data_IF_941095740525
#
_entry.id   IF_941095740525
#
_cell.length_a   1.000
_cell.length_b   1.000
_cell.length_c   1.000
_cell.angle_alpha   90.00
_cell.angle_beta   90.00
_cell.angle_gamma   90.00
#
_symmetry.space_group_name_H-M   'P 1'
#
loop_
_entity.id
_entity.type
_entity.pdbx_description
1 polymer ?
#
# COMPACT_ATOMS: atom_id res chain seq x y z
N UNK A 1 -24.67 44.03 -21.21
CA UNK A 1 -23.30 42.94 -20.46
C UNK A 1 -23.66 42.33 -19.19
N UNK A 2 -24.15 41.18 -18.47
CA UNK A 2 -23.65 41.67 -17.00
C UNK A 2 -22.56 40.98 -16.53
N UNK A 3 -22.16 42.24 -15.74
CA UNK A 3 -20.79 42.39 -14.84
C UNK A 3 -20.56 41.22 -14.34
N UNK A 4 -19.36 40.20 -14.97
CA UNK A 4 -19.10 39.23 -14.43
C UNK A 4 -18.24 39.08 -12.90
N UNK A 5 -18.38 38.77 -11.80
CA UNK A 5 -18.19 38.71 -10.41
C UNK A 5 -16.84 38.20 -10.37
N UNK A 6 -16.31 39.41 -10.09
CA UNK A 6 -14.74 39.15 -9.58
C UNK A 6 -14.58 38.02 -8.87
N UNK A 7 -13.68 37.05 -8.87
CA UNK A 7 -13.43 35.88 -8.34
C UNK A 7 -14.16 34.45 -8.83
N UNK A 8 -15.37 34.71 -9.66
CA UNK A 8 -16.12 33.65 -9.78
C UNK A 8 -14.99 32.29 -10.77
N UNK A 9 -14.13 33.12 -11.85
CA UNK A 9 -13.61 31.81 -12.42
C UNK A 9 -12.21 31.74 -11.45
N UNK A 10 -11.95 31.66 -10.35
CA UNK A 10 -11.03 30.83 -9.42
C UNK A 10 -12.14 29.83 -8.26
N UNK A 11 -13.45 30.01 -7.91
CA UNK A 11 -14.09 29.32 -7.43
C UNK A 11 -14.37 28.17 -8.54
N UNK A 12 -14.83 28.41 -9.80
CA UNK A 12 -14.99 27.25 -10.86
C UNK A 12 -13.54 26.77 -10.89
N UNK A 13 -11.97 27.48 -10.86
CA UNK A 13 -11.29 26.44 -11.10
C UNK A 13 -10.52 25.53 -9.39
N UNK A 14 -11.19 25.89 -8.62
CA UNK A 14 -11.44 25.48 -7.32
C UNK A 14 -12.17 24.09 -7.51
N UNK A 15 -13.58 23.91 -8.00
CA UNK A 15 -14.78 23.22 -8.34
C UNK A 15 -14.05 22.03 -8.98
N UNK A 16 -13.27 22.57 -10.60
CA UNK A 16 -12.54 21.61 -11.40
C UNK A 16 -11.76 20.79 -11.06
N UNK A 17 -10.40 21.91 -10.18
CA UNK A 17 -9.48 20.92 -9.29
C UNK A 17 -9.61 20.12 -8.23
N UNK A 18 -10.73 20.16 -7.77
CA UNK A 18 -11.25 19.38 -6.68
C UNK A 18 -12.36 17.77 -7.35
N UNK A 19 -12.88 18.22 -8.49
CA UNK A 19 -13.50 16.76 -9.08
C UNK A 19 -12.83 16.21 -9.67
N UNK A 20 -11.45 16.72 -10.40
CA UNK A 20 -10.46 16.09 -11.14
C UNK A 20 -9.28 15.56 -10.03
N UNK A 21 -8.65 16.12 -9.05
CA UNK A 21 -8.24 15.23 -8.19
C UNK A 21 -8.84 14.41 -7.24
N UNK A 22 -10.29 14.40 -6.81
CA UNK A 22 -11.31 13.55 -5.54
C UNK A 22 -11.54 12.54 -6.73
N UNK A 23 -11.61 12.18 -7.84
CA UNK A 23 -11.63 11.58 -9.05
C UNK A 23 -10.50 10.67 -9.45
N UNK A 24 -9.08 11.10 -9.06
CA UNK A 24 -8.09 10.32 -9.42
C UNK A 24 -7.99 9.74 -8.16
N UNK A 25 -7.62 10.59 -7.36
CA UNK A 25 -7.18 10.04 -5.31
C UNK A 25 -8.76 8.65 -5.02
N UNK A 26 -10.00 9.01 -5.52
CA UNK A 26 -10.94 7.86 -5.09
C UNK A 26 -10.25 6.39 -6.14
N UNK A 27 -10.31 6.57 -7.61
CA UNK A 27 -9.53 5.58 -8.36
C UNK A 27 -8.40 5.04 -7.93
N UNK A 28 -6.96 5.59 -7.39
CA UNK A 28 -6.11 5.01 -6.65
C UNK A 28 -6.21 4.54 -5.54
N UNK A 29 -7.48 5.15 -4.39
CA UNK A 29 -7.67 4.57 -3.30
C UNK A 29 -8.50 3.09 -3.47
N UNK A 30 -9.83 3.01 -4.40
CA UNK A 30 -10.30 1.49 -4.80
C UNK A 30 -8.88 0.92 -5.32
N UNK A 31 -7.92 1.59 -5.92
CA UNK A 31 -7.22 0.60 -6.58
C UNK A 31 -5.90 -0.17 -5.25
N UNK A 32 -5.94 0.44 -4.97
CA UNK A 32 -5.17 -0.04 -3.53
C UNK A 32 -5.66 -0.91 -2.87
N UNK A 33 -7.02 -0.52 -2.21
CA UNK A 33 -7.62 -1.28 -1.84
C UNK A 33 -8.27 -2.82 -2.19
N UNK A 34 -8.42 -2.55 -3.08
CA UNK A 34 -8.57 -4.09 -3.86
C UNK A 34 -7.17 -4.74 -3.84
N UNK A 35 -5.86 -4.22 -4.16
CA UNK A 35 -4.73 -4.74 -4.25
C UNK A 35 -4.32 -5.49 -2.71
N UNK A 36 -4.99 -4.74 -1.54
CA UNK A 36 -4.56 -5.01 -0.19
C UNK A 36 -5.98 -6.26 -0.11
N UNK A 37 -6.95 -6.35 -0.74
CA UNK A 37 -8.20 -7.83 -0.60
C UNK A 37 -7.33 -8.64 -0.95
N UNK A 38 -6.43 -8.71 -2.12
CA UNK A 38 -6.11 -10.04 -2.71
C UNK A 38 -4.41 -10.40 -1.73
N UNK A 39 -4.09 -9.03 -1.47
CA UNK A 39 -2.87 -9.74 -0.49
C UNK A 39 -3.62 -10.60 0.77
N UNK A 40 -4.62 -9.69 1.73
CA UNK A 40 -4.83 -10.40 2.68
C UNK A 40 -5.51 -11.92 2.28
N UNK A 41 -5.87 -12.36 1.32
CA UNK A 41 -6.27 -13.23 0.55
C UNK A 41 -5.39 -14.73 0.66
N UNK A 42 -4.22 -14.12 -0.15
CA UNK A 42 -3.37 -15.06 -0.58
C UNK A 42 -2.24 -15.12 0.65
N UNK A 43 -2.48 -14.50 1.96
CA UNK A 43 -1.66 -14.52 2.82
C UNK A 43 -2.54 -15.69 3.48
N UNK A 44 -3.83 -15.68 3.45
CA UNK A 44 -4.52 -16.81 3.98
C UNK A 44 -3.99 -18.00 3.45
N UNK A 45 -4.11 -18.21 2.20
CA UNK A 45 -3.83 -19.54 1.21
C UNK A 45 -2.46 -19.92 1.65
N UNK A 46 -1.50 -19.29 2.17
CA UNK A 46 -0.10 -19.90 2.64
C UNK A 46 -0.24 -21.09 2.88
N UNK A 47 0.34 -22.30 2.79
CA UNK A 47 1.05 -23.27 3.60
C UNK A 47 2.10 -22.72 4.39
N UNK A 48 1.83 -23.57 5.99
CA UNK A 48 2.28 -23.18 6.80
C UNK A 48 3.23 -24.84 7.81
N UNK A 49 4.08 -24.25 8.41
CA UNK A 49 4.84 -25.27 9.34
C UNK A 49 5.33 -24.65 10.72
N UNK A 50 5.54 -25.46 11.46
CA UNK A 50 5.89 -25.32 13.14
C UNK A 50 7.27 -26.17 13.15
N UNK A 51 8.06 -25.10 13.42
CA UNK A 51 9.90 -25.31 13.93
C UNK A 51 9.53 -26.41 15.07
N UNK A 52 10.48 -28.00 14.73
CA UNK A 52 11.48 -28.11 13.71
C UNK A 52 11.35 -29.17 12.09
N UNK A 53 9.37 -28.93 12.35
CA UNK A 53 8.98 -29.79 11.23
C UNK A 53 9.73 -29.27 9.89
N UNK A 54 9.47 -30.09 9.25
CA UNK A 54 9.69 -29.61 7.50
C UNK A 54 8.52 -29.60 6.62
N UNK A 55 8.21 -28.70 5.23
CA UNK A 55 7.13 -28.73 4.64
C UNK A 55 7.31 -29.72 3.56
N UNK A 56 6.19 -30.34 2.83
CA UNK A 56 6.87 -30.54 1.61
C UNK A 56 5.91 -29.54 0.41
N UNK A 57 6.28 -29.18 0.00
CA UNK A 57 5.90 -27.53 -0.77
C UNK A 57 5.84 -28.25 -2.72
N UNK A 58 5.00 -27.63 -2.90
CA UNK A 58 4.57 -28.14 -4.58
C UNK A 58 4.15 -26.82 -5.32
N UNK A 59 4.57 -26.25 -5.69
CA UNK A 59 3.88 -25.12 -6.14
C UNK A 59 3.58 -25.07 -7.92
N UNK A 60 2.14 -25.12 -7.67
CA UNK A 60 0.98 -24.71 -9.01
C UNK A 60 1.59 -24.31 -10.18
N UNK A 61 2.62 -23.29 -10.22
CA UNK A 61 2.74 -22.39 -11.02
C UNK A 61 4.30 -22.03 -11.36
N UNK A 62 5.45 -21.55 -11.73
CA UNK A 62 6.67 -21.06 -11.40
C UNK A 62 6.33 -19.37 -11.27
N UNK A 63 6.89 -19.27 -9.70
CA UNK A 63 6.55 -17.97 -8.84
C UNK A 63 7.44 -17.75 -7.76
N UNK A 64 7.86 -16.70 -7.48
CA UNK A 64 8.33 -16.24 -6.29
C UNK A 64 6.98 -16.57 -4.97
N UNK A 65 8.28 -16.90 -4.20
CA UNK A 65 7.42 -17.16 -3.10
C UNK A 65 7.52 -16.38 -1.81
N UNK A 66 7.23 -16.11 -1.53
CA UNK A 66 7.37 -15.09 0.01
C UNK A 66 7.51 -16.12 1.26
N UNK A 67 8.23 -15.81 2.41
CA UNK A 67 8.42 -16.53 3.60
C UNK A 67 7.97 -15.69 4.83
N UNK A 68 7.62 -16.30 5.59
CA UNK A 68 7.33 -15.26 6.55
C UNK A 68 7.37 -16.13 8.11
N UNK A 69 7.76 -15.40 8.83
CA UNK A 69 7.71 -15.59 10.53
C UNK A 69 6.82 -15.04 11.07
N UNK A 70 5.95 -16.01 11.90
CA UNK A 70 4.87 -15.63 12.78
C UNK A 70 5.87 -15.46 14.30
N UNK A 71 5.75 -14.19 15.11
CA UNK A 71 6.26 -14.11 16.15
C UNK A 71 6.10 -12.69 16.58
N UNK A 72 6.54 -12.55 18.11
CA UNK A 72 6.19 -11.01 18.64
C UNK A 72 7.69 -10.66 18.17
N UNK A 73 7.48 -9.22 18.24
CA UNK A 73 8.40 -8.66 17.33
C UNK A 73 9.95 -8.38 18.04
N UNK A 74 10.21 -9.31 18.79
CA UNK A 74 11.48 -9.51 19.07
C UNK A 74 12.46 -10.74 18.81
N UNK A 75 11.87 -11.19 17.43
CA UNK A 75 12.81 -12.33 17.16
C UNK A 75 13.80 -12.09 16.16
N UNK A 76 14.97 -12.27 16.20
CA UNK A 76 15.92 -12.34 15.77
C UNK A 76 16.00 -12.67 14.36
N UNK A 77 15.60 -12.50 13.15
CA UNK A 77 15.24 -12.83 12.00
C UNK A 77 16.74 -12.66 11.29
N UNK A 78 17.74 -12.37 11.26
CA UNK A 78 19.29 -12.49 11.19
C UNK A 78 19.67 -13.72 11.36
N UNK A 79 19.27 -14.85 12.30
CA UNK A 79 19.69 -16.03 12.58
C UNK A 79 18.88 -17.21 11.67
N UNK A 80 17.67 -16.88 10.91
CA UNK A 80 16.83 -17.63 10.54
C UNK A 80 17.21 -17.80 9.49
N UNK A 81 17.65 -19.09 8.56
CA UNK A 81 17.37 -19.35 7.29
C UNK A 81 17.01 -20.60 6.61
N UNK A 82 16.06 -20.11 5.50
CA UNK A 82 14.80 -21.34 5.00
C UNK A 82 15.74 -22.09 3.78
N UNK A 83 15.82 -22.99 4.22
CA UNK A 83 16.70 -24.11 3.16
C UNK A 83 15.33 -24.86 2.20
N UNK A 84 15.15 -24.56 0.81
CA UNK A 84 14.66 -25.31 -0.40
C UNK A 84 15.21 -26.58 -0.78
N UNK A 85 15.28 -27.79 -0.14
CA UNK A 85 15.46 -28.96 -1.53
C UNK A 85 14.60 -29.58 -1.93
N UNK A 86 14.67 -29.48 -3.43
CA UNK A 86 14.44 -30.25 -4.46
C UNK A 86 14.61 -31.72 -4.27
N UNK A 87 13.63 -32.25 -4.08
CA UNK A 87 13.64 -34.15 -3.60
C UNK A 87 13.59 -34.64 -4.84
N UNK A 88 13.32 -34.20 -6.05
CA UNK A 88 13.84 -35.01 -7.16
C UNK A 88 15.47 -35.26 -7.46
N UNK A 89 16.02 -33.94 -7.13
CA UNK A 89 17.61 -34.11 -7.18
C UNK A 89 18.76 -33.75 -5.96
N UNK A 90 18.29 -33.60 -5.06
CA UNK A 90 18.69 -33.11 -3.85
C UNK A 90 19.48 -32.15 -3.51
N UNK A 91 19.04 -31.13 -4.60
CA UNK A 91 20.05 -29.63 -4.59
C UNK A 91 19.05 -28.86 -3.49
N UNK A 92 19.81 -28.77 -2.57
CA UNK A 92 19.36 -27.20 -1.34
C UNK A 92 19.75 -26.28 -2.01
N UNK A 93 18.80 -25.22 -1.72
CA UNK A 93 19.15 -23.90 -2.05
C UNK A 93 18.60 -22.68 -1.34
N UNK A 94 19.46 -21.68 -0.63
CA UNK A 94 18.97 -21.14 0.49
C UNK A 94 17.73 -20.31 -0.16
N UNK A 95 17.09 -19.54 0.64
CA UNK A 95 15.96 -18.28 0.35
C UNK A 95 16.62 -17.23 0.77
N UNK A 96 16.47 -16.26 -0.74
CA UNK A 96 17.10 -14.98 -0.50
C UNK A 96 16.86 -14.23 0.64
N UNK A 97 17.65 -13.92 1.50
CA UNK A 97 17.09 -12.87 2.65
C UNK A 97 16.50 -11.62 2.29
N UNK A 98 15.49 -10.74 2.50
CA UNK A 98 14.99 -10.01 2.38
C UNK A 98 15.57 -8.43 2.95
N UNK A 99 15.93 -7.88 2.66
CA UNK A 99 16.65 -6.44 2.85
C UNK A 99 15.58 -5.56 3.20
N UNK A 100 14.63 -5.67 3.16
CA UNK A 100 13.34 -4.70 3.65
C UNK A 100 12.49 -5.61 4.66
N UNK A 101 12.84 -5.03 6.24
CA UNK A 101 11.61 -5.43 7.24
C UNK A 101 10.33 -5.11 6.99
N UNK A 102 9.58 -5.61 6.16
CA UNK A 102 8.36 -5.82 6.15
C UNK A 102 7.65 -6.82 7.50
N UNK A 103 6.61 -5.87 7.72
CA UNK A 103 5.68 -6.74 8.98
C UNK A 103 4.71 -6.38 8.67
N UNK A 104 3.65 -7.21 8.97
CA UNK A 104 1.73 -7.22 9.09
C UNK A 104 1.38 -7.78 10.05
N UNK A 105 0.98 -7.36 11.12
CA UNK A 105 0.48 -7.38 12.14
C UNK A 105 1.90 -8.37 12.91
N UNK A 106 1.29 -9.27 13.63
CA UNK A 106 2.87 -10.45 13.85
C UNK A 106 3.20 -11.32 12.72
N UNK A 107 3.12 -10.93 11.81
CA UNK A 107 3.88 -12.05 10.52
C UNK A 107 5.24 -10.57 10.10
N UNK A 108 6.56 -11.47 10.23
CA UNK A 108 7.64 -10.42 9.71
C UNK A 108 8.34 -11.31 8.13
N UNK A 109 8.15 -10.53 7.08
CA UNK A 109 8.84 -10.69 6.27
C UNK A 109 10.52 -11.60 6.59
N UNK A 110 10.57 -12.43 5.49
CA UNK A 110 12.23 -13.60 6.44
C UNK A 110 12.69 -13.13 5.13
N UNK A 111 12.39 -13.95 3.78
CA UNK A 111 13.03 -14.37 2.32
C UNK A 111 11.97 -14.44 1.34
N UNK A 112 12.66 -14.50 0.60
CA UNK A 112 11.84 -14.78 -1.00
C UNK A 112 12.86 -16.24 -1.77
N UNK A 113 12.30 -16.69 -2.69
CA UNK A 113 12.51 -18.01 -3.00
C UNK A 113 11.61 -17.92 -4.07
N UNK A 114 12.32 -18.36 -5.40
CA UNK A 114 12.10 -18.75 -6.97
C UNK A 114 11.54 -20.29 -7.16
N UNK A 115 10.19 -20.58 -6.77
CA UNK A 115 10.03 -22.12 -7.08
C UNK A 115 9.66 -22.09 -8.56
N UNK A 116 9.83 -23.67 -9.15
CA UNK A 116 9.24 -24.40 -10.30
C UNK A 116 8.08 -24.90 -10.65
N UNK A 117 7.15 -24.79 -10.80
CA UNK A 117 5.92 -25.59 -11.02
C UNK A 117 6.17 -27.50 -11.46
N UNK A 118 5.79 -28.09 -10.25
CA UNK A 118 5.73 -29.04 -10.58
C UNK A 118 7.19 -30.08 -10.24
N UNK A 119 7.98 -29.23 -9.52
CA UNK A 119 9.15 -29.57 -8.83
C UNK A 119 8.41 -29.19 -6.93
N UNK A 120 8.72 -30.67 -6.61
CA UNK A 120 8.41 -30.92 -4.93
C UNK A 120 9.78 -30.27 -4.08
N UNK A 121 9.65 -29.78 -2.74
CA UNK A 121 10.55 -29.06 -2.37
C UNK A 121 10.46 -29.39 -1.28
N UNK A 122 11.33 -30.19 -0.51
CA UNK A 122 11.51 -29.73 1.31
C UNK A 122 11.88 -28.66 1.70
N UNK A 123 10.89 -28.23 2.54
CA UNK A 123 11.49 -26.51 2.83
C UNK A 123 11.56 -27.32 4.50
N UNK A 124 13.02 -26.27 4.88
CA UNK A 124 13.29 -26.57 6.73
C UNK A 124 13.80 -25.01 7.14
N UNK A 125 13.68 -24.77 7.78
CA UNK A 125 14.15 -23.47 8.97
C UNK A 125 14.97 -23.66 10.11
N UNK A 126 16.16 -23.18 9.40
CA UNK A 126 17.31 -23.64 10.65
C UNK A 126 17.65 -22.02 11.77
N UNK A 127 17.67 -22.25 12.87
CA UNK A 127 18.36 -20.93 13.41
C UNK A 127 16.84 -20.39 14.26
N UNK A 128 15.77 -20.79 13.82
CA UNK A 128 14.07 -20.85 14.31
C UNK A 128 14.11 -21.74 15.57
N UNK A 129 13.16 -20.58 16.19
CA UNK A 129 13.10 -21.23 17.73
C UNK A 129 12.67 -22.34 17.48
N UNK A 130 12.36 -23.84 18.44
CA UNK A 130 10.95 -24.34 18.52
C UNK A 130 10.27 -23.85 18.42
N UNK A 131 8.87 -24.37 17.59
CA UNK A 131 7.77 -23.55 17.78
C UNK A 131 7.26 -22.43 16.72
N UNK A 132 8.11 -22.14 16.40
CA UNK A 132 7.96 -21.07 15.41
C UNK A 132 7.42 -21.31 14.29
N UNK A 133 6.45 -20.20 13.75
CA UNK A 133 4.68 -21.11 12.44
C UNK A 133 6.14 -19.91 11.33
N UNK A 134 5.88 -20.55 10.79
CA UNK A 134 6.74 -20.56 9.26
C UNK A 134 5.90 -20.96 8.08
N UNK A 135 5.33 -19.62 7.35
CA UNK A 135 4.69 -19.49 6.36
C UNK A 135 4.75 -18.84 4.92
N UNK A 136 4.52 -19.72 4.23
CA UNK A 136 4.72 -19.71 2.94
C UNK A 136 3.52 -19.11 1.78
N UNK A 137 4.30 -17.92 0.94
CA UNK A 137 3.00 -17.52 0.45
C UNK A 137 3.25 -17.24 -1.00
N UNK A 138 2.57 -17.36 -2.07
CA UNK A 138 3.03 -16.87 -3.40
C UNK A 138 2.63 -15.57 -3.64
N UNK A 139 2.98 -14.02 -2.68
CA UNK A 139 2.66 -12.97 -2.80
C UNK A 139 4.37 -12.32 -3.08
N UNK A 140 4.57 -11.82 -4.19
CA UNK A 140 5.68 -11.16 -4.24
C UNK A 140 5.79 -10.10 -3.83
N UNK A 141 7.15 -10.00 -3.25
CA UNK A 141 7.70 -8.65 -2.95
C UNK A 141 7.12 -6.90 -3.67
N UNK A 142 7.60 -7.38 -4.98
CA UNK A 142 6.82 -6.30 -6.01
C UNK A 142 5.32 -6.25 -6.24
N UNK A 143 4.54 -7.20 -5.49
CA UNK A 143 3.10 -6.82 -5.20
C UNK A 143 3.03 -6.28 -4.30
N UNK A 144 3.64 -6.62 -2.74
CA UNK A 144 3.53 -5.67 -1.57
C UNK A 144 3.93 -4.03 -1.85
N UNK A 145 4.71 -3.97 -2.95
CA UNK A 145 5.58 -2.54 -2.98
C UNK A 145 4.55 -2.03 -4.02
N UNK A 146 4.23 -2.53 -5.13
CA UNK A 146 3.07 -1.89 -5.59
C UNK A 146 1.89 -1.57 -4.78
N UNK A 147 1.15 -2.41 -4.48
CA UNK A 147 0.35 -1.71 -3.32
C UNK A 147 0.42 -0.57 -1.88
N UNK A 148 1.60 -0.62 -1.57
CA UNK A 148 2.05 0.31 -0.88
C UNK A 148 2.35 1.62 -1.57
N UNK A 149 3.04 1.73 -3.19
CA UNK A 149 2.94 3.10 -3.53
C UNK A 149 1.82 3.07 -4.29
N UNK A 150 0.81 2.61 -4.19
CA UNK A 150 -1.09 2.87 -5.00
C UNK A 150 -1.20 3.38 -3.62
N UNK A 151 -1.18 3.06 -2.23
CA UNK A 151 -1.62 3.98 -0.96
C UNK A 151 -0.59 4.86 -0.93
N UNK A 152 0.58 5.05 -0.97
CA UNK A 152 0.88 6.73 -0.50
C UNK A 152 0.47 7.61 -1.87
N UNK A 153 0.99 6.97 -3.13
CA UNK A 153 0.39 8.02 -4.13
C UNK A 153 -1.15 8.71 -3.82
N UNK A 154 -2.16 7.58 -3.73
CA UNK A 154 -3.56 8.13 -3.25
C UNK A 154 -3.44 9.16 -2.31
N UNK A 155 -2.71 8.89 -0.92
CA UNK A 155 -2.55 10.46 0.10
C UNK A 155 -1.72 11.13 -0.95
N UNK A 156 -0.53 11.27 -1.30
CA UNK A 156 -0.14 12.29 -1.69
C UNK A 156 -0.77 13.18 -2.42
N UNK A 157 -1.61 12.59 -3.46
CA UNK A 157 -2.42 13.47 -4.61
C UNK A 157 -3.79 14.22 -3.73
N UNK A 158 -4.68 13.49 -3.31
CA UNK A 158 -5.68 14.19 -2.01
C UNK A 158 -4.72 15.36 -1.04
N UNK A 159 -3.49 15.22 -0.74
CA UNK A 159 -3.06 16.21 -0.11
C UNK A 159 -2.77 17.42 -1.22
N UNK A 160 -2.43 17.25 -1.72
CA UNK A 160 -1.85 18.59 -2.81
C UNK A 160 -3.21 18.98 -3.74
N UNK A 161 -3.95 18.07 -3.77
CA UNK A 161 -5.58 18.31 -4.46
C UNK A 161 -6.07 19.22 -3.73
N UNK A 162 -6.42 19.26 -2.27
CA UNK A 162 -6.86 20.13 -1.00
C UNK A 162 -6.39 21.19 -1.18
N UNK A 163 -4.76 20.82 -0.69
CA UNK A 163 -4.00 22.43 -0.59
C UNK A 163 -4.20 23.35 -1.82
N UNK A 164 -4.47 22.82 -3.19
CA UNK A 164 -4.55 23.90 -3.97
C UNK A 164 -5.73 24.11 -4.36
N UNK A 165 -6.90 23.33 -3.84
CA UNK A 165 -8.13 23.81 -4.10
C UNK A 165 -8.77 24.52 -2.57
N UNK A 166 -8.27 24.68 -1.28
CA UNK A 166 -7.84 25.23 -0.69
C UNK A 166 -7.56 27.13 -1.14
N UNK A 167 -6.45 27.03 -1.70
CA UNK A 167 -6.04 28.20 -2.07
C UNK A 167 -6.41 29.09 -2.79
N UNK A 168 -7.06 28.79 -3.82
CA UNK A 168 -8.11 28.68 -5.02
C UNK A 168 -9.53 28.99 -4.51
N UNK A 169 -9.67 28.34 -3.21
CA UNK A 169 -11.25 28.49 -2.53
C UNK A 169 -11.12 30.22 -2.24
N UNK A 170 -10.25 30.37 -1.16
CA UNK A 170 -9.66 31.05 -0.67
C UNK A 170 -9.61 32.75 -0.88
N UNK A 171 -8.68 32.59 -2.10
CA UNK A 171 -8.62 33.73 -3.43
C UNK A 171 -9.69 34.08 -3.74
N UNK A 172 -10.54 33.30 -4.33
CA UNK A 172 -11.78 33.33 -4.98
C UNK A 172 -13.16 33.93 -3.72
N UNK A 173 -13.37 33.24 -2.80
CA UNK A 173 -14.20 33.77 -1.82
C UNK A 173 -13.81 35.43 -1.54
N UNK A 174 -12.10 35.41 -1.24
CA UNK A 174 -12.02 37.48 -0.96
C UNK A 174 -13.00 37.65 -1.76
N UNK A 175 -12.30 37.72 -3.22
CA UNK A 175 -12.30 38.32 -4.69
C UNK A 175 -13.64 38.56 -4.45
N UNK A 176 -14.48 37.52 -4.28
CA UNK A 176 -16.32 37.78 -4.67
C UNK A 176 -16.81 38.49 -3.95
N UNK A 177 -16.07 38.16 -2.16
CA UNK A 177 -16.92 39.10 -1.36
C UNK A 177 -16.34 40.48 -1.54
N UNK A 178 -14.90 41.54 -1.79
CA UNK A 178 -15.19 42.23 -2.22
C UNK A 178 -15.43 42.94 -3.69
N UNK A 179 -16.39 42.29 -4.35
CA UNK A 179 -16.84 42.54 -5.98
C UNK A 179 -17.75 44.24 -5.14
N UNK A 180 -17.81 45.08 -5.69
CA UNK A 180 -18.71 46.20 -5.90
C UNK A 180 -20.17 46.06 -5.69
N UNK A 181 -20.73 44.96 -6.20
CA UNK A 181 -22.21 44.40 -6.04
C UNK A 181 -22.48 43.95 -5.04
N UNK A 182 -21.64 43.73 -3.51
CA UNK A 182 -22.21 43.33 -2.78
C UNK A 182 -21.87 44.50 -1.27
N UNK A 183 -20.97 45.31 -2.03
CA UNK A 183 -21.27 46.37 -1.06
C UNK A 183 -22.30 47.77 -1.21
N UNK A 184 -23.13 47.52 -2.21
CA UNK A 184 -24.25 48.55 -2.36
C UNK A 184 -25.65 48.21 -1.66
N UNK A 185 -25.45 47.19 -0.66
CA UNK A 185 -26.62 46.82 0.32
C UNK A 185 -26.07 47.45 1.80
N UNK A 186 -24.76 48.26 1.65
CA UNK A 186 -24.22 48.67 3.18
C UNK A 186 -24.96 49.99 2.92
N UNK A 187 -26.01 50.34 3.73
CA UNK A 187 -26.28 51.77 4.07
C UNK A 187 -25.80 52.81 4.56
N UNK A 188 -25.61 54.06 3.68
CA UNK A 188 -24.38 54.84 4.40
C UNK A 188 -25.07 54.87 5.72
N UNK A 189 -23.70 55.38 6.27
CA UNK A 189 -23.78 55.86 7.99
C UNK A 189 -24.82 56.71 8.48
N UNK A 190 -25.55 56.71 8.82
CA UNK A 190 -26.46 57.98 9.69
C UNK A 190 -25.72 59.29 9.61
N UNK A 191 -25.89 60.57 8.96
CA UNK A 191 -25.21 61.38 9.26
C UNK A 191 -25.81 62.04 10.82
N UNK A 192 -25.02 62.60 11.60
CA UNK A 192 -25.38 62.90 12.56
C UNK A 192 -25.10 65.03 12.90
#
# INVERSE_FOLDING_TARGET
>A
MAAQKKGYGFLITALIILLLGGGITVFLGISAFNSGKDFTENLDQGESFITPKTLSYTPKENSEVTIWVLGDEDIDLAEINIEFTDTTTGITKKATKSNAAYHVNNQHHLADFRVEKGRTYQVSAKGAANGSTIWITHISSDAILSTLSKAFGALGVASVTFVITLIFGIIGLVRYLDSPKNRSHQSPPPLY
#
